data_IF_572609825205
#
_entry.id   IF_572609825205
#
_cell.length_a   1.000
_cell.length_b   1.000
_cell.length_c   1.000
_cell.angle_alpha   90.00
_cell.angle_beta   90.00
_cell.angle_gamma   90.00
#
_symmetry.space_group_name_H-M   'P 1'
#
loop_
_entity.id
_entity.type
_entity.pdbx_description
1 polymer ?
#
# COMPACT_ATOMS: atom_id res chain seq x y z
N UNK A 1 6.73 12.92 -24.04
CA UNK A 1 7.06 13.12 -22.60
C UNK A 1 5.50 12.57 -21.71
N UNK A 2 5.31 11.10 -21.55
CA UNK A 2 4.49 11.02 -20.72
C UNK A 2 4.29 11.99 -19.53
N UNK A 3 2.86 12.53 -19.45
CA UNK A 3 2.68 13.63 -18.00
C UNK A 3 2.26 12.45 -17.06
N UNK A 4 3.06 12.46 -16.00
CA UNK A 4 2.72 11.96 -15.23
C UNK A 4 2.44 12.97 -13.48
N UNK A 5 1.62 12.81 -12.49
CA UNK A 5 1.44 13.49 -11.30
C UNK A 5 0.80 12.41 -9.98
N UNK A 6 0.82 13.12 -9.11
CA UNK A 6 0.55 12.40 -7.83
C UNK A 6 0.12 13.59 -6.85
N UNK A 7 -1.44 12.95 -6.21
CA UNK A 7 -1.95 13.83 -5.83
C UNK A 7 -3.01 13.00 -4.59
N UNK A 8 -3.96 13.56 -3.27
CA UNK A 8 -4.25 12.74 -2.63
C UNK A 8 -5.96 12.48 -3.69
N UNK A 9 -6.03 11.37 -3.02
CA UNK A 9 -7.15 10.47 -3.10
C UNK A 9 -8.52 11.47 -2.83
N UNK A 10 -9.45 11.78 -4.05
CA UNK A 10 -10.96 12.46 -3.40
C UNK A 10 -12.19 11.19 -2.92
N UNK A 11 -12.97 11.25 -2.19
CA UNK A 11 -14.20 10.54 -2.43
C UNK A 11 -14.78 10.18 -3.92
N UNK A 12 -14.66 10.58 -4.82
CA UNK A 12 -15.06 10.60 -6.19
C UNK A 12 -14.17 9.80 -6.96
N UNK A 13 -12.59 9.69 -6.19
CA UNK A 13 -12.08 8.47 -7.14
C UNK A 13 -12.11 7.29 -6.69
N UNK A 14 -13.33 6.84 -5.62
CA UNK A 14 -13.46 5.51 -5.30
C UNK A 14 -13.60 4.83 -6.07
N UNK A 15 -14.56 4.50 -7.26
CA UNK A 15 -14.34 3.80 -8.10
C UNK A 15 -12.71 3.45 -8.49
N UNK A 16 -12.24 4.37 -9.37
CA UNK A 16 -10.73 4.18 -9.92
C UNK A 16 -9.63 3.80 -8.63
N UNK A 17 -9.91 3.88 -7.55
CA UNK A 17 -8.99 3.37 -6.36
C UNK A 17 -9.49 2.03 -6.37
N UNK A 18 -10.45 1.67 -6.00
CA UNK A 18 -11.18 -0.11 -6.17
C UNK A 18 -10.86 -0.70 -7.26
N UNK A 19 -10.98 -0.22 -8.43
CA UNK A 19 -10.11 -1.09 -9.79
C UNK A 19 -8.88 -1.46 -9.75
N UNK A 20 -7.79 -0.40 -9.29
CA UNK A 20 -6.51 -1.16 -9.37
C UNK A 20 -6.10 -1.91 -7.56
N UNK A 21 -7.29 -2.06 -6.67
CA UNK A 21 -6.78 -3.04 -5.55
C UNK A 21 -7.50 -3.93 -5.65
N UNK A 22 -8.60 -4.16 -6.57
CA UNK A 22 -9.36 -5.34 -7.21
C UNK A 22 -8.08 -5.66 -7.90
N UNK A 23 -7.49 -5.50 -8.90
CA UNK A 23 -6.20 -5.91 -9.96
C UNK A 23 -5.60 -6.91 -9.16
N UNK A 24 -5.10 -6.82 -7.87
CA UNK A 24 -4.67 -7.54 -6.91
C UNK A 24 -4.93 -7.74 -5.83
N UNK A 25 -6.74 -8.68 -5.38
CA UNK A 25 -7.32 -8.81 -4.65
C UNK A 25 -6.79 -9.30 -3.45
N UNK A 26 -5.68 -10.43 -3.59
CA UNK A 26 -4.86 -11.19 -2.09
C UNK A 26 -3.66 -9.76 -1.98
N UNK A 27 -2.74 -9.53 -2.86
CA UNK A 27 -1.92 -8.95 -2.17
C UNK A 27 -2.07 -7.18 -2.11
N UNK A 28 -3.10 -6.93 -2.40
CA UNK A 28 -4.33 -5.52 -1.60
C UNK A 28 -4.97 -5.72 -0.71
N UNK A 29 -5.03 -7.02 -0.05
CA UNK A 29 -6.81 -7.26 0.69
C UNK A 29 -5.96 -6.10 2.14
N UNK A 30 -5.19 -6.06 2.52
CA UNK A 30 -4.89 -4.98 3.51
C UNK A 30 -5.90 -3.82 3.59
N UNK A 31 -5.19 -3.03 2.76
CA UNK A 31 -5.59 -1.52 1.91
C UNK A 31 -7.34 -1.55 1.23
N UNK A 32 -7.52 -3.18 0.87
CA UNK A 32 -8.95 -2.85 0.43
C UNK A 32 -10.00 -3.15 1.27
N UNK A 33 -9.60 -4.12 2.55
CA UNK A 33 -10.38 -4.01 3.55
C UNK A 33 -10.99 -2.54 4.68
N UNK A 34 -9.91 -1.58 4.42
CA UNK A 34 -9.76 -0.36 5.01
C UNK A 34 -10.92 0.58 3.98
N UNK A 35 -10.77 0.52 3.12
CA UNK A 35 -10.97 0.79 1.60
C UNK A 35 -13.28 0.46 1.68
N UNK A 36 -13.24 -0.65 2.12
CA UNK A 36 -14.65 -1.08 2.02
C UNK A 36 -15.60 -0.52 2.92
N UNK A 37 -14.61 -0.35 4.55
CA UNK A 37 -15.21 0.18 5.61
C UNK A 37 -15.43 1.84 5.57
N UNK A 38 -14.49 2.03 4.71
CA UNK A 38 -14.03 3.69 4.97
C UNK A 38 -14.63 4.88 3.78
N UNK A 39 -14.28 4.42 2.73
CA UNK A 39 -14.07 4.49 1.65
C UNK A 39 -13.18 5.29 1.27
N UNK A 40 -12.84 6.68 0.73
CA UNK A 40 -11.33 7.44 0.93
C UNK A 40 -11.73 8.68 1.86
N UNK A 41 -12.86 8.73 2.76
CA UNK A 41 -12.51 9.48 3.67
C UNK A 41 -11.50 9.54 4.49
N UNK A 42 -10.51 10.42 4.57
CA UNK A 42 -8.92 10.32 4.92
C UNK A 42 -9.11 10.04 6.91
N UNK A 43 -10.11 10.87 7.55
CA UNK A 43 -10.22 10.39 9.10
C UNK A 43 -10.91 8.86 9.37
N UNK A 44 -12.00 8.37 8.73
CA UNK A 44 -12.58 6.75 8.75
C UNK A 44 -11.25 5.65 8.37
N UNK A 45 -10.38 6.04 7.17
CA UNK A 45 -9.51 5.27 6.90
C UNK A 45 -7.92 5.17 7.69
N UNK A 46 -8.10 6.34 8.82
CA UNK A 46 -6.84 6.42 9.18
C UNK A 46 -5.22 6.74 8.44
N UNK A 47 -5.52 7.74 7.45
CA UNK A 47 -4.85 8.12 6.55
C UNK A 47 -5.08 8.52 5.25
N UNK A 48 -3.93 9.13 4.51
CA UNK A 48 -4.45 9.61 2.90
C UNK A 48 -4.19 8.39 1.84
N UNK A 49 -5.13 8.70 0.79
CA UNK A 49 -4.64 7.65 -0.41
C UNK A 49 -4.02 8.55 -1.77
N UNK A 50 -2.84 7.84 -1.86
CA UNK A 50 -2.14 9.10 -2.85
C UNK A 50 -1.90 8.00 -4.28
N UNK A 51 -2.38 8.47 -4.83
CA UNK A 51 -2.51 8.37 -6.36
C UNK A 51 -2.11 8.84 -7.61
N UNK A 52 -0.60 7.93 -7.88
CA UNK A 52 -0.12 8.46 -9.32
C UNK A 52 -0.98 8.36 -10.33
N UNK A 53 -0.61 8.98 -11.32
CA UNK A 53 -1.02 9.22 -12.51
C UNK A 53 0.05 9.47 -13.68
N UNK A 54 -0.07 8.81 -14.93
CA UNK A 54 0.31 8.45 -16.22
C UNK A 54 -0.50 8.82 -17.10
N UNK A 55 -0.57 9.91 -18.17
CA UNK A 55 -1.57 10.03 -19.22
C UNK A 55 -2.16 9.92 -18.96
N UNK A 56 -2.78 10.80 -17.39
CA UNK A 56 -4.43 11.28 -17.18
C UNK A 56 -4.98 9.70 -16.84
N UNK A 57 -4.15 9.05 -16.76
CA UNK A 57 -5.28 7.47 -16.07
C UNK A 57 -4.69 7.50 -14.74
N UNK A 58 -4.94 7.03 -13.67
CA UNK A 58 -4.92 6.69 -12.32
C UNK A 58 -4.25 4.97 -12.54
N UNK A 59 -2.77 4.74 -12.15
CA UNK A 59 -2.02 3.49 -12.25
C UNK A 59 -2.00 2.99 -10.92
N UNK A 60 -1.27 3.85 -10.33
CA UNK A 60 -0.80 3.10 -9.10
C UNK A 60 -1.45 3.78 -7.71
N UNK A 61 -1.44 3.61 -6.71
CA UNK A 61 -1.87 4.11 -5.22
C UNK A 61 -0.94 3.86 -4.66
N UNK A 62 -0.89 4.65 -3.77
CA UNK A 62 0.05 4.53 -1.90
C UNK A 62 -0.96 4.78 -0.75
N UNK A 63 -0.86 4.04 0.21
CA UNK A 63 -2.03 4.07 1.28
C UNK A 63 -0.66 4.83 2.17
N UNK A 64 -0.97 6.39 2.63
CA UNK A 64 -0.60 6.60 3.52
C UNK A 64 -1.34 7.36 5.18
N UNK A 65 -1.15 6.18 5.99
CA UNK A 65 -1.46 6.60 7.54
C UNK A 65 -0.53 5.96 8.24
N UNK A 66 -0.93 4.99 9.25
CA UNK A 66 0.13 3.88 10.01
C UNK A 66 1.00 3.49 9.54
N UNK A 67 0.37 2.74 8.03
CA UNK A 67 1.57 2.47 7.18
C UNK A 67 1.68 2.98 6.29
N UNK A 68 2.69 2.81 5.60
CA UNK A 68 3.01 3.40 4.40
C UNK A 68 3.07 1.97 3.27
N UNK A 69 2.16 1.70 2.31
CA UNK A 69 1.86 1.18 1.68
C UNK A 69 1.59 1.71 0.02
N UNK A 70 2.82 0.83 -0.82
CA UNK A 70 2.60 1.39 -2.14
C UNK A 70 1.86 0.15 -2.92
N UNK A 71 1.51 0.20 -3.27
CA UNK A 71 -0.26 -0.24 -4.17
C UNK A 71 -0.07 -0.55 -6.19
N UNK A 72 0.31 -1.41 -6.48
CA UNK A 72 0.34 -1.30 -7.91
C UNK A 72 1.68 -0.39 -8.41
N UNK A 73 2.51 -0.44 -7.73
CA UNK A 73 3.64 0.85 -7.84
C UNK A 73 4.65 0.31 -8.69
N UNK A 74 5.12 1.02 -9.74
CA UNK A 74 6.39 0.53 -10.39
C UNK A 74 7.07 1.47 -10.36
N UNK A 75 8.39 1.37 -10.53
CA UNK A 75 9.48 2.19 -10.12
C UNK A 75 9.22 3.39 -10.28
N UNK A 76 8.64 4.04 -11.34
CA UNK A 76 7.91 5.59 -11.47
C UNK A 76 7.27 5.88 -10.36
N UNK A 77 5.75 5.42 -10.24
CA UNK A 77 4.75 5.48 -8.95
C UNK A 77 6.10 5.54 -7.61
N UNK A 78 7.04 4.52 -7.63
CA UNK A 78 7.55 4.54 -6.17
C UNK A 78 8.45 5.84 -6.40
N UNK A 79 9.02 6.36 -7.57
CA UNK A 79 9.86 7.33 -7.03
C UNK A 79 8.81 8.68 -6.61
N UNK A 80 7.65 8.79 -7.28
CA UNK A 80 6.75 9.80 -6.60
C UNK A 80 6.22 9.78 -5.42
N UNK A 81 6.01 8.45 -5.10
CA UNK A 81 5.37 8.53 -3.80
C UNK A 81 6.40 8.82 -2.87
N UNK A 82 7.89 8.46 -3.20
CA UNK A 82 9.46 8.82 -1.89
C UNK A 82 8.97 10.33 -1.95
N UNK A 83 8.93 11.24 -3.09
CA UNK A 83 9.59 12.46 -3.08
C UNK A 83 7.88 13.02 -2.52
N UNK A 84 7.00 12.76 -2.13
CA UNK A 84 5.68 13.05 -1.39
C UNK A 84 5.98 12.84 -0.22
N UNK A 85 6.38 11.80 0.11
CA UNK A 85 6.81 11.10 1.68
C UNK A 85 7.99 12.33 2.59
N UNK A 86 9.06 12.15 1.25
CA UNK A 86 10.20 13.15 1.86
C UNK A 86 9.51 14.82 2.38
N UNK A 87 8.89 15.06 1.68
CA UNK A 87 8.32 16.64 1.69
C UNK A 87 7.26 16.52 3.29
N UNK A 88 6.44 15.41 3.06
CA UNK A 88 5.56 15.18 4.19
C UNK A 88 6.57 14.80 5.69
N UNK A 89 7.07 14.28 5.61
CA UNK A 89 7.96 13.86 6.79
C UNK A 89 7.41 12.48 7.20
N UNK A 90 8.31 11.67 7.81
CA UNK A 90 8.23 10.48 8.36
C UNK A 90 6.84 10.48 9.02
N UNK A 91 5.97 9.96 8.80
CA UNK A 91 4.85 9.65 9.78
C UNK A 91 4.22 8.53 10.00
N UNK A 92 4.52 7.32 9.24
CA UNK A 92 3.98 5.94 9.35
C UNK A 92 5.45 5.09 10.26
N UNK A 93 4.94 4.26 10.86
CA UNK A 93 5.63 3.67 11.77
C UNK A 93 6.23 2.23 10.75
N UNK A 94 5.69 2.27 9.16
CA UNK A 94 6.02 0.73 8.22
C UNK A 94 5.75 1.24 7.12
N UNK A 95 7.03 0.52 6.39
CA UNK A 95 6.38 0.48 4.89
C UNK A 95 6.11 -1.14 5.00
N UNK A 96 5.26 -1.23 4.07
CA UNK A 96 4.35 -2.33 4.04
C UNK A 96 4.17 -2.90 2.55
N UNK A 97 4.48 -4.18 1.81
CA UNK A 97 3.72 -4.14 1.06
C UNK A 97 4.95 -5.28 -0.29
N UNK A 98 4.40 -5.61 -1.07
CA UNK A 98 5.42 -6.40 -2.37
C UNK A 98 6.92 -5.78 -1.66
N UNK A 99 7.72 -7.46 -2.00
CA UNK A 99 9.12 -7.08 -1.47
C UNK A 99 9.89 -5.95 -2.54
N UNK A 100 9.49 -5.67 -3.63
CA UNK A 100 10.02 -5.01 -4.37
C UNK A 100 10.09 -3.73 -4.43
N UNK A 101 8.41 -2.83 -4.76
CA UNK A 101 8.10 -1.80 -4.35
C UNK A 101 8.30 -0.99 -3.04
N UNK A 102 8.56 -2.10 -2.09
CA UNK A 102 8.63 -1.24 -0.71
C UNK A 102 10.37 -1.28 -0.35
N UNK A 103 10.94 -2.14 -1.29
CA UNK A 103 12.29 -2.01 -0.85
C UNK A 103 12.93 -0.80 -1.68
N UNK A 104 12.22 -0.27 -2.89
CA UNK A 104 12.58 0.79 -3.61
C UNK A 104 12.60 1.64 -3.01
N UNK A 105 11.24 2.00 -2.13
CA UNK A 105 10.28 2.75 -1.73
C UNK A 105 11.43 3.19 -0.61
N UNK A 106 11.82 2.41 0.29
CA UNK A 106 12.91 2.34 1.30
C UNK A 106 13.98 3.02 0.99
N UNK A 107 14.60 2.60 0.42
CA UNK A 107 16.14 2.75 -0.71
C UNK A 107 16.25 4.61 -0.94
N UNK A 108 15.06 5.02 -1.38
CA UNK A 108 15.13 6.39 -1.38
C UNK A 108 14.60 7.35 -0.35
N UNK A 109 14.11 6.88 0.59
CA UNK A 109 13.61 7.53 1.65
C UNK A 109 14.35 7.35 3.51
N UNK A 110 15.21 6.29 3.10
CA UNK A 110 16.41 5.96 4.06
C UNK A 110 17.41 7.15 4.25
N UNK A 111 17.87 7.87 3.27
CA UNK A 111 18.68 9.13 3.87
C UNK A 111 18.45 10.26 4.13
N UNK A 112 16.86 10.21 4.45
CA UNK A 112 16.13 11.65 4.33
C UNK A 112 15.58 10.96 6.07
N UNK A 113 14.57 9.95 6.59
CA UNK A 113 14.31 9.56 7.21
C UNK A 113 15.44 8.84 7.93
N UNK A 114 15.93 8.68 8.58
CA UNK A 114 17.24 7.62 9.20
C UNK A 114 17.18 6.45 8.63
N UNK A 115 18.16 5.49 9.96
CA UNK A 115 17.99 3.79 9.49
C UNK A 115 16.58 3.70 10.20
N UNK A 116 16.05 1.73 8.97
CA UNK A 116 15.55 1.32 9.77
C UNK A 116 15.75 0.49 10.84
N UNK A 117 14.71 0.29 12.17
CA UNK A 117 14.92 -0.68 13.05
C UNK A 117 15.00 -1.76 12.51
N UNK A 118 14.38 -2.57 11.29
CA UNK A 118 14.49 -3.69 10.93
C UNK A 118 13.91 -3.87 9.09
N UNK A 119 14.80 -4.76 8.33
CA UNK A 119 14.27 -4.77 6.90
C UNK A 119 14.26 -6.36 7.02
N UNK A 120 12.66 -6.39 6.51
CA UNK A 120 12.42 -8.12 6.36
C UNK A 120 12.42 -8.30 5.19
N UNK A 121 13.21 -8.19 3.99
CA UNK A 121 13.43 -8.16 2.91
C UNK A 121 12.71 -9.61 1.76
N UNK A 122 12.62 -10.68 2.84
CA UNK A 122 11.87 -12.22 2.50
C UNK A 122 10.73 -11.96 3.58
N UNK A 123 9.54 -12.03 3.18
CA UNK A 123 8.28 -12.02 4.03
C UNK A 123 6.92 -12.54 3.39
N UNK A 124 7.35 -14.18 2.95
CA UNK A 124 6.02 -13.92 1.68
C UNK A 124 4.37 -13.86 2.43
N UNK A 125 3.37 -13.42 1.85
CA UNK A 125 2.26 -13.52 1.74
C UNK A 125 2.07 -14.55 1.43
N UNK A 126 0.99 -15.49 2.32
CA UNK A 126 0.61 -16.66 2.23
C UNK A 126 -1.07 -16.62 2.15
N UNK A 127 -1.58 -17.67 1.25
CA UNK A 127 -3.17 -17.93 1.13
C UNK A 127 -3.38 -19.30 0.82
N UNK A 128 -4.54 -19.76 1.82
CA UNK A 128 -4.85 -21.08 1.57
C UNK A 128 -6.81 -20.96 1.11
N UNK A 129 -6.75 -21.85 0.20
CA UNK A 129 -8.12 -22.10 -0.22
C UNK A 129 -8.79 -23.31 0.92
N UNK A 130 -8.41 -23.80 1.34
CA UNK A 130 -9.34 -24.72 1.97
C UNK A 130 -8.24 -24.75 3.66
N UNK A 131 -9.31 -25.73 3.82
CA UNK A 131 -8.40 -26.38 5.43
C UNK A 131 -7.16 -27.33 5.49
N UNK A 132 -6.50 -27.39 5.99
CA UNK A 132 -5.58 -28.87 5.81
C UNK A 132 -6.26 -30.09 6.64
N UNK A 133 -5.70 -31.26 5.26
CA UNK A 133 -6.82 -32.22 5.68
C UNK A 133 -6.38 -33.37 7.12
N UNK A 134 -5.01 -32.76 7.35
CA UNK A 134 -3.89 -33.76 7.76
C UNK A 134 -3.90 -33.19 9.33
N UNK A 135 -4.40 -31.81 9.44
CA UNK A 135 -4.05 -30.76 10.06
C UNK A 135 -5.26 -30.46 11.16
N UNK A 136 -5.16 -31.31 12.11
CA UNK A 136 -6.27 -30.87 13.76
C UNK A 136 -6.32 -29.54 14.11
N UNK A 137 -7.71 -28.61 13.52
CA UNK A 137 -7.61 -27.15 14.25
C UNK A 137 -7.02 -27.42 16.34
N UNK A 138 -6.75 -26.06 16.50
CA UNK A 138 -6.26 -26.14 17.89
C UNK A 138 -8.02 -25.86 18.36
N UNK A 139 -8.10 -26.78 19.56
CA UNK A 139 -9.61 -26.23 20.06
C UNK A 139 -9.73 -25.32 21.03
N UNK A 140 -8.74 -24.56 21.29
CA UNK A 140 -8.79 -23.44 21.90
C UNK A 140 -8.76 -22.02 20.97
N UNK A 141 -8.81 -22.08 19.91
CA UNK A 141 -8.68 -21.03 19.07
C UNK A 141 -9.83 -20.69 18.36
N UNK A 142 -10.56 -19.59 18.69
CA UNK A 142 -11.80 -19.19 18.41
C UNK A 142 -12.01 -19.47 16.88
N UNK A 143 -13.54 -19.87 16.47
CA UNK A 143 -13.77 -20.03 14.87
C UNK A 143 -14.14 -18.98 14.62
#
# INVERSE_FOLDING_TARGET
MTQTTTRVLEPSDLGAALAILESEPVANAFVTSRVQVAGLDPWRLGGEMWGWYADGRLRSLCYSGANLVPICAGPEAVRAFADRARRAGRRCSSIVGPAEPTTQLWRLLEPSWGPAREVRGNQPLMVTESLAADVTPDPLVRR
#
